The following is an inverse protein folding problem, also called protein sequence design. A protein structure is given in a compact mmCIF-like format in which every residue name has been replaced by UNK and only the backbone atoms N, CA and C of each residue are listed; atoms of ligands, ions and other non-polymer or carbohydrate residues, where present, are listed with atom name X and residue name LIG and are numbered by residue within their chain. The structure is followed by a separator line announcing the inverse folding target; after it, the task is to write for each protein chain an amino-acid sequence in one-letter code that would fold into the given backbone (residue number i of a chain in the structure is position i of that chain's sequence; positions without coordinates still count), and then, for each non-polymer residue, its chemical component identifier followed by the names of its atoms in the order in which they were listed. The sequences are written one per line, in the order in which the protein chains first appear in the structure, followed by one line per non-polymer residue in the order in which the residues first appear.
data_IF_008131632369
#
_entry.id   IF_008131632369
#
_cell.length_a   1.000
_cell.length_b   1.000
_cell.length_c   1.000
_cell.angle_alpha   90.00
_cell.angle_beta   90.00
_cell.angle_gamma   90.00
#
_symmetry.space_group_name_H-M   'P 1'
#
loop_
_entity.id
_entity.type
_entity.pdbx_description
1 polymer ?
#
# COMPACT_ATOMS: atom_id res chain seq x y z
N UNK A 1 12.81 -6.60 -9.02
CA UNK A 1 11.22 -6.38 -9.75
C UNK A 1 10.12 -5.29 -9.46
N UNK A 2 10.06 -5.15 -8.02
CA UNK A 2 9.25 -3.97 -7.99
C UNK A 2 9.37 -2.34 -8.05
N UNK A 3 11.24 -2.15 -8.00
CA UNK A 3 12.08 -1.20 -8.51
C UNK A 3 11.86 -0.56 -9.78
N UNK A 4 11.48 -2.09 -11.05
CA UNK A 4 10.89 -1.23 -12.26
C UNK A 4 10.05 -1.02 -12.83
N UNK A 5 8.83 -1.71 -11.91
CA UNK A 5 7.30 -0.89 -12.12
C UNK A 5 7.55 0.34 -11.93
N UNK A 6 8.12 0.96 -10.23
CA UNK A 6 8.19 2.33 -9.90
C UNK A 6 8.42 3.07 -11.13
N UNK A 7 9.73 3.00 -11.74
CA UNK A 7 10.61 3.37 -12.38
C UNK A 7 9.96 3.77 -13.43
N UNK A 8 9.20 2.49 -14.15
CA UNK A 8 8.30 2.94 -15.28
C UNK A 8 7.40 3.83 -15.33
N UNK A 9 6.60 3.81 -14.20
CA UNK A 9 5.37 4.88 -13.94
C UNK A 9 6.06 5.78 -14.00
N UNK A 10 7.15 6.39 -13.13
CA UNK A 10 7.66 7.93 -13.09
C UNK A 10 8.27 8.15 -14.47
N UNK A 11 8.45 7.41 -15.26
CA UNK A 11 9.54 7.70 -16.47
C UNK A 11 8.45 8.47 -17.48
N UNK A 12 7.09 8.06 -17.67
CA UNK A 12 5.86 7.84 -18.55
C UNK A 12 5.97 7.59 -19.83
N UNK A 13 7.06 6.71 -20.06
CA UNK A 13 7.72 6.24 -20.97
C UNK A 13 6.93 4.95 -21.26
N UNK A 14 5.91 4.48 -20.98
CA UNK A 14 5.04 3.55 -21.96
C UNK A 14 4.90 3.51 -23.15
N UNK A 15 5.49 2.41 -23.82
CA UNK A 15 4.57 2.59 -25.21
C UNK A 15 3.48 2.49 -25.10
N UNK A 16 2.36 2.02 -24.27
CA UNK A 16 0.48 2.03 -24.25
C UNK A 16 -0.04 2.68 -24.20
N UNK A 17 -1.36 3.66 -24.32
CA UNK A 17 -1.73 4.41 -23.81
C UNK A 17 -2.86 3.57 -22.55
N UNK A 18 -2.15 3.77 -21.61
CA UNK A 18 -3.19 2.98 -20.05
C UNK A 18 -4.70 4.11 -20.44
N UNK A 19 -5.65 3.33 -20.08
CA UNK A 19 -7.28 3.80 -20.60
C UNK A 19 -7.79 3.59 -19.68
N UNK A 20 -8.68 4.54 -18.37
CA UNK A 20 -9.29 3.83 -17.26
C UNK A 20 -10.90 3.94 -17.70
N UNK A 21 -11.47 3.25 -18.27
CA UNK A 21 -12.81 3.15 -18.19
C UNK A 21 -13.73 2.64 -17.43
N UNK A 22 -14.76 2.89 -16.93
CA UNK A 22 -16.26 2.35 -16.06
C UNK A 22 -16.66 1.75 -16.63
N UNK A 23 -17.08 0.73 -16.32
CA UNK A 23 -17.67 -0.52 -17.28
C UNK A 23 -19.59 -0.09 -17.07
N UNK A 24 -20.34 -0.60 -17.34
CA UNK A 24 -21.55 -0.28 -16.79
C UNK A 24 -22.10 -1.30 -15.55
N UNK A 25 -22.87 -0.61 -14.70
CA UNK A 25 -22.75 -1.31 -13.66
C UNK A 25 -24.08 -2.22 -13.98
N UNK A 26 -23.70 -3.35 -13.28
CA UNK A 26 -24.55 -4.49 -13.15
C UNK A 26 -25.98 -4.28 -12.11
N UNK A 27 -27.24 -4.10 -12.39
CA UNK A 27 -27.80 -4.02 -11.87
C UNK A 27 -28.57 -5.55 -11.30
N UNK A 28 -27.65 -6.15 -10.93
CA UNK A 28 -27.94 -7.78 -9.94
C UNK A 28 -26.95 -8.10 -8.94
N UNK A 29 -27.87 -8.77 -8.02
CA UNK A 29 -26.77 -9.68 -6.79
C UNK A 29 -25.27 -9.77 -7.41
N UNK A 30 -24.26 -9.17 -6.51
CA UNK A 30 -22.68 -9.50 -6.80
C UNK A 30 -22.62 -11.27 -6.41
N UNK A 31 -23.17 -11.53 -5.19
CA UNK A 31 -23.00 -12.43 -4.41
C UNK A 31 -23.83 -13.46 -5.34
N UNK A 32 -23.88 -13.54 -6.26
CA UNK A 32 -25.21 -14.53 -6.89
C UNK A 32 -24.66 -15.14 -8.06
N UNK A 33 -24.14 -16.36 -8.05
CA UNK A 33 -23.06 -17.21 -8.98
C UNK A 33 -23.73 -16.97 -10.64
N UNK A 34 -24.84 -16.67 -10.95
CA UNK A 34 -25.36 -16.69 -11.66
C UNK A 34 -24.78 -15.43 -12.47
N UNK A 35 -24.78 -14.33 -11.51
CA UNK A 35 -24.15 -12.99 -12.10
C UNK A 35 -22.94 -13.01 -11.87
N UNK A 36 -22.28 -13.79 -11.02
CA UNK A 36 -20.68 -14.15 -11.22
C UNK A 36 -20.24 -14.34 -12.77
N UNK A 37 -20.99 -15.41 -13.05
CA UNK A 37 -20.63 -16.39 -14.36
C UNK A 37 -21.36 -15.64 -15.75
N UNK A 38 -22.09 -14.85 -15.78
CA UNK A 38 -22.23 -14.43 -16.81
C UNK A 38 -21.63 -13.25 -16.99
N UNK A 39 -21.38 -12.08 -15.86
CA UNK A 39 -19.86 -11.70 -15.78
C UNK A 39 -18.77 -11.79 -16.33
N UNK A 40 -18.30 -13.46 -15.79
CA UNK A 40 -16.94 -13.81 -16.26
C UNK A 40 -17.31 -14.11 -17.94
N UNK A 41 -18.33 -14.61 -18.05
CA UNK A 41 -18.55 -15.27 -19.61
C UNK A 41 -18.21 -14.03 -20.62
N UNK A 42 -18.65 -13.06 -20.09
CA UNK A 42 -18.72 -11.34 -21.23
C UNK A 42 -17.21 -10.80 -21.02
N UNK A 43 -16.94 -10.90 -19.99
CA UNK A 43 -15.42 -10.05 -19.99
C UNK A 43 -14.49 -11.17 -20.37
N UNK A 44 -14.35 -12.73 -20.69
CA UNK A 44 -13.22 -13.58 -21.51
C UNK A 44 -14.08 -13.46 -23.09
N UNK A 45 -15.62 -13.16 -22.97
CA UNK A 45 -15.70 -13.23 -24.83
C UNK A 45 -15.10 -12.11 -25.54
N UNK A 46 -15.40 -10.66 -24.78
CA UNK A 46 -14.73 -9.38 -25.13
C UNK A 46 -13.19 -9.46 -24.96
N UNK A 47 -11.98 -9.69 -24.10
CA UNK A 47 -10.93 -9.78 -23.82
C UNK A 47 -10.77 -10.95 -25.32
N UNK A 48 -11.38 -11.89 -25.54
CA UNK A 48 -10.99 -13.09 -26.88
C UNK A 48 -11.18 -12.45 -28.22
N UNK A 49 -11.99 -11.22 -28.43
CA UNK A 49 -12.11 -10.71 -29.50
C UNK A 49 -11.22 -9.56 -29.42
N UNK A 50 -10.60 -8.58 -28.50
CA UNK A 50 -9.32 -8.31 -28.72
C UNK A 50 -8.31 -8.94 -28.94
N UNK A 51 -8.05 -10.30 -28.42
CA UNK A 51 -6.79 -11.38 -28.96
C UNK A 51 -5.89 -10.63 -27.33
N UNK A 52 -6.89 -10.31 -25.54
CA UNK A 52 -5.91 -10.44 -24.63
C UNK A 52 -6.57 -11.90 -23.62
N UNK A 53 -5.73 -11.76 -22.70
CA UNK A 53 -6.09 -12.70 -21.21
C UNK A 53 -6.60 -11.68 -20.24
N UNK A 54 -7.87 -11.64 -20.01
CA UNK A 54 -8.37 -10.79 -18.80
C UNK A 54 -7.48 -11.33 -17.72
N UNK A 55 -7.13 -10.55 -16.77
CA UNK A 55 -6.69 -10.26 -15.56
C UNK A 55 -8.18 -9.37 -14.69
N UNK A 56 -8.93 -10.27 -13.58
CA UNK A 56 -10.19 -9.39 -13.01
C UNK A 56 -9.58 -10.22 -11.62
N UNK A 57 -9.71 -8.76 -10.58
CA UNK A 57 -9.46 -8.70 -9.12
C UNK A 57 -11.37 -8.85 -8.69
N UNK A 58 -11.64 -9.76 -7.63
CA UNK A 58 -12.28 -9.77 -6.60
C UNK A 58 -12.45 -9.10 -5.04
N UNK A 59 -13.32 -8.75 -4.24
CA UNK A 59 -13.22 -9.02 -2.73
C UNK A 59 -13.10 -10.50 -2.76
N UNK A 60 -12.53 -10.27 -1.39
CA UNK A 60 -12.38 -11.91 -1.33
C UNK A 60 -13.70 -12.87 -1.24
N UNK A 61 -14.60 -12.51 -0.68
CA UNK A 61 -15.81 -13.43 -0.46
C UNK A 61 -16.29 -13.87 -2.25
N UNK A 62 -16.27 -12.81 -2.94
CA UNK A 62 -16.57 -12.97 -4.67
C UNK A 62 -15.59 -13.51 -5.31
N UNK A 63 -13.97 -13.40 -4.95
CA UNK A 63 -12.91 -14.40 -5.19
C UNK A 63 -13.34 -15.86 -5.07
N UNK A 64 -13.55 -16.19 -4.30
CA UNK A 64 -13.52 -17.45 -3.82
C UNK A 64 -14.73 -17.95 -4.59
N UNK A 65 -16.10 -17.52 -4.64
CA UNK A 65 -17.16 -17.97 -5.53
C UNK A 65 -16.96 -18.31 -7.12
N UNK A 66 -16.25 -17.32 -7.36
CA UNK A 66 -15.48 -16.88 -8.80
C UNK A 66 -14.49 -18.06 -9.28
N UNK A 67 -13.90 -18.27 -8.27
CA UNK A 67 -12.57 -19.66 -7.93
C UNK A 67 -13.41 -20.89 -8.22
N UNK A 68 -14.79 -21.31 -7.87
CA UNK A 68 -15.39 -22.40 -7.64
C UNK A 68 -15.63 -22.16 -8.98
N UNK A 69 -16.60 -21.42 -9.44
CA UNK A 69 -17.43 -21.89 -10.60
C UNK A 69 -16.48 -21.68 -12.10
N UNK A 70 -15.22 -21.41 -11.75
CA UNK A 70 -14.09 -21.55 -12.81
C UNK A 70 -13.70 -22.80 -13.05
N UNK A 71 -13.55 -23.27 -11.39
CA UNK A 71 -13.01 -24.97 -11.48
C UNK A 71 -13.69 -25.71 -12.26
N UNK A 72 -15.33 -25.72 -11.58
CA UNK A 72 -16.09 -26.52 -12.19
C UNK A 72 -16.49 -26.60 -13.47
N UNK A 73 -16.45 -25.26 -14.37
CA UNK A 73 -16.55 -24.86 -15.85
C UNK A 73 -15.92 -25.80 -16.42
N UNK A 74 -16.54 -26.31 -17.54
CA UNK A 74 -15.99 -27.29 -18.91
C UNK A 74 -14.52 -26.28 -19.34
N UNK A 75 -13.37 -27.01 -19.65
CA UNK A 75 -12.42 -27.07 -19.68
C UNK A 75 -12.12 -25.74 -21.38
N UNK A 76 -13.58 -25.89 -22.17
CA UNK A 76 -14.18 -25.25 -23.71
C UNK A 76 -14.50 -24.35 -23.16
N UNK A 77 -14.88 -23.35 -21.66
CA UNK A 77 -15.50 -22.60 -21.54
C UNK A 77 -14.16 -20.89 -21.69
N UNK A 78 -14.91 -20.12 -22.38
CA UNK A 78 -14.11 -18.90 -22.38
C UNK A 78 -13.34 -18.34 -21.51
N UNK A 79 -13.59 -18.48 -20.46
CA UNK A 79 -13.12 -17.86 -19.16
C UNK A 79 -11.93 -18.86 -18.22
N UNK A 80 -11.98 -20.03 -18.60
CA UNK A 80 -10.63 -20.95 -18.22
C UNK A 80 -9.30 -20.37 -18.28
N UNK A 81 -9.32 -19.33 -18.92
CA UNK A 81 -7.77 -18.64 -19.69
C UNK A 81 -7.68 -17.60 -18.83
N UNK A 82 -8.90 -17.03 -18.12
CA UNK A 82 -9.02 -15.79 -17.25
C UNK A 82 -7.84 -16.16 -16.14
N UNK A 83 -7.51 -15.30 -15.17
CA UNK A 83 -6.68 -14.90 -14.27
C UNK A 83 -7.51 -14.02 -13.20
N UNK A 84 -7.55 -14.78 -12.53
CA UNK A 84 -8.36 -14.21 -11.17
C UNK A 84 -7.71 -13.76 -10.23
N UNK A 85 -7.57 -12.72 -9.55
CA UNK A 85 -6.70 -12.56 -8.32
C UNK A 85 -7.24 -11.86 -7.24
N UNK A 86 -7.10 -11.90 -6.08
CA UNK A 86 -7.76 -11.58 -4.90
C UNK A 86 -7.59 -9.78 -4.58
N UNK A 87 -8.30 -9.15 -4.66
CA UNK A 87 -8.14 -7.99 -4.41
C UNK A 87 -8.11 -7.48 -2.63
N UNK A 88 -6.41 -6.73 -2.54
CA UNK A 88 -5.89 -6.71 -1.37
C UNK A 88 -6.68 -5.38 -0.23
N UNK A 89 -7.71 -4.44 -1.34
CA UNK A 89 -8.14 -3.18 -0.63
C UNK A 89 -8.97 -3.58 0.82
N UNK A 90 -9.43 -4.73 0.49
CA UNK A 90 -10.23 -5.02 2.37
C UNK A 90 -8.78 -5.58 3.28
N UNK A 91 -8.41 -6.36 2.71
CA UNK A 91 -6.75 -6.98 3.70
C UNK A 91 -6.11 -5.79 3.99
N UNK A 92 -5.58 -5.20 3.43
CA UNK A 92 -4.99 -3.60 3.65
C UNK A 92 -5.81 -3.13 4.34
N UNK A 93 -6.81 -3.10 4.85
CA UNK A 93 -7.71 -1.49 5.41
C UNK A 93 -7.56 -2.80 6.89
N UNK A 94 -8.34 -3.92 6.94
CA UNK A 94 -7.80 -5.28 8.11
C UNK A 94 -6.79 -4.94 8.58
N UNK A 95 -5.19 -5.22 7.99
CA UNK A 95 -4.10 -5.13 8.75
C UNK A 95 -4.23 -3.77 9.45
N UNK A 96 -3.93 -2.78 8.47
CA UNK A 96 -3.91 -1.33 9.24
C UNK A 96 -4.72 -1.51 10.60
N UNK A 97 -6.35 -1.62 10.77
CA UNK A 97 -7.02 -1.67 11.79
C UNK A 97 -6.29 -2.61 12.96
N UNK A 98 -5.62 -3.90 12.57
CA UNK A 98 -4.75 -4.38 13.22
C UNK A 98 -4.19 -3.71 13.77
N UNK A 99 -2.86 -2.91 13.31
CA UNK A 99 -2.12 -2.24 13.84
C UNK A 99 -2.75 -1.37 14.88
N UNK A 100 -3.53 -0.80 14.62
CA UNK A 100 -4.47 0.03 15.61
C UNK A 100 -4.52 -0.44 16.96
N UNK A 101 -5.46 -1.70 16.75
CA UNK A 101 -5.84 -2.10 17.50
C UNK A 101 -5.09 -2.75 18.80
N UNK A 102 -3.64 -3.36 17.80
CA UNK A 102 -2.55 -4.03 18.97
C UNK A 102 -1.85 -2.95 19.41
N UNK A 103 -1.62 -1.87 19.03
CA UNK A 103 -0.76 -0.37 19.55
C UNK A 103 -1.77 0.14 20.24
N UNK A 104 -3.58 -0.14 20.76
CA UNK A 104 -3.94 0.68 21.55
C UNK A 104 -3.17 0.99 23.09
N UNK A 105 -3.43 2.04 23.47
CA UNK A 105 -2.45 3.01 24.58
C UNK A 105 -1.15 2.93 24.14
N UNK A 106 -0.44 3.15 23.46
CA UNK A 106 1.13 2.99 22.72
C UNK A 106 1.56 4.51 22.66
N UNK A 107 0.62 5.30 22.72
CA UNK A 107 0.95 6.82 22.42
C UNK A 107 0.93 6.81 20.57
N UNK A 108 0.57 6.23 19.71
CA UNK A 108 0.19 5.96 18.01
C UNK A 108 -0.68 6.92 17.84
N UNK A 109 -2.11 6.59 18.65
CA UNK A 109 -3.36 7.73 18.31
C UNK A 109 -2.78 9.17 18.71
N UNK A 110 -2.00 9.35 19.93
CA UNK A 110 -1.59 10.81 20.03
C UNK A 110 -0.47 11.62 18.97
N UNK A 111 0.38 10.73 18.52
CA UNK A 111 1.41 10.58 17.38
C UNK A 111 0.57 11.30 16.02
N UNK A 112 -0.75 10.33 15.76
CA UNK A 112 -1.08 10.56 14.21
C UNK A 112 -2.07 11.52 14.83
N UNK A 113 -2.80 12.18 15.68
CA UNK A 113 -3.34 13.64 16.24
C UNK A 113 -2.69 14.64 15.93
N UNK A 114 -1.24 14.54 16.37
CA UNK A 114 -0.18 15.84 15.60
C UNK A 114 -0.42 15.99 14.03
N UNK A 115 -0.50 14.97 13.11
CA UNK A 115 -0.77 14.92 11.63
C UNK A 115 -1.67 15.37 11.23
N UNK A 116 -3.13 14.83 12.07
CA UNK A 116 -4.26 14.81 11.28
C UNK A 116 -5.20 15.00 12.13
N UNK A 117 -6.06 15.86 11.99
CA UNK A 117 -7.11 16.78 13.00
C UNK A 117 -7.79 15.41 13.54
N UNK A 118 -8.07 15.00 15.62
CA UNK A 118 -8.33 14.01 16.09
C UNK A 118 -9.62 13.49 15.69
N UNK A 119 -11.02 13.98 15.05
CA UNK A 119 -11.83 13.20 14.44
C UNK A 119 -11.54 12.69 12.91
N UNK A 120 -10.19 12.51 12.47
CA UNK A 120 -9.50 12.00 11.63
C UNK A 120 -8.73 10.45 12.29
N UNK A 121 -8.38 10.50 13.06
CA UNK A 121 -7.73 9.81 13.43
C UNK A 121 -8.46 8.11 13.74
N UNK A 122 -9.32 8.02 14.43
CA UNK A 122 -10.38 6.95 14.37
C UNK A 122 -10.51 6.60 13.12
N UNK A 123 -10.78 6.79 11.97
CA UNK A 123 -10.80 6.41 10.70
C UNK A 123 -9.41 5.79 10.24
N UNK A 124 -8.12 6.29 10.41
CA UNK A 124 -6.91 5.96 10.36
C UNK A 124 -6.90 4.43 10.47
N UNK A 125 -6.90 4.48 12.60
CA UNK A 125 -6.63 3.81 12.95
C UNK A 125 -7.85 2.32 12.48
N UNK A 126 -9.00 2.65 12.07
CA UNK A 126 -9.79 1.29 11.83
C UNK A 126 -9.90 1.08 10.87
N UNK A 127 -8.21 1.66 9.53
CA UNK A 127 -8.12 1.53 8.53
C UNK A 127 -9.17 1.64 7.57
N UNK A 128 -10.25 2.85 7.68
CA UNK A 128 -11.74 2.92 7.18
C UNK A 128 -10.93 4.43 5.85
N UNK A 129 -9.83 5.06 6.33
CA UNK A 129 -9.26 5.87 5.34
C UNK A 129 -7.60 5.46 5.04
N UNK A 130 -7.92 4.36 3.88
CA UNK A 130 -6.70 3.96 3.79
C UNK A 130 -5.42 4.47 3.38
N UNK A 131 -5.85 5.36 2.31
CA UNK A 131 -4.52 6.79 1.80
C UNK A 131 -4.18 7.13 2.80
N UNK A 132 -4.97 7.96 3.99
CA UNK A 132 -4.10 8.59 5.27
C UNK A 132 -3.71 7.74 6.39
N UNK A 133 -4.12 6.15 6.10
CA UNK A 133 -3.45 5.89 7.15
C UNK A 133 -2.22 5.26 6.96
N UNK A 134 -1.93 5.00 5.47
CA UNK A 134 -0.66 4.38 4.88
C UNK A 134 0.59 5.95 5.54
N UNK A 135 -0.36 6.92 4.62
CA UNK A 135 0.45 7.83 5.10
C UNK A 135 0.97 8.41 6.47
N UNK A 136 0.06 8.45 7.26
CA UNK A 136 0.30 8.67 9.08
C UNK A 136 1.25 7.67 9.82
N UNK A 137 1.10 6.36 9.17
CA UNK A 137 1.45 4.98 9.63
C UNK A 137 3.66 5.79 8.70
N UNK A 138 3.62 5.71 7.53
CA UNK A 138 4.90 6.00 7.46
C UNK A 138 5.69 7.25 7.83
N UNK A 139 4.65 8.16 8.28
CA UNK A 139 5.23 9.91 8.79
C UNK A 139 5.58 8.93 10.21
N UNK A 140 4.93 8.25 10.85
CA UNK A 140 5.32 7.88 12.29
C UNK A 140 6.39 6.75 12.53
N UNK A 141 6.32 6.19 11.65
CA UNK A 141 7.73 4.90 11.75
C UNK A 141 8.99 5.84 11.15
N UNK A 142 8.79 6.59 10.32
CA UNK A 142 10.10 7.83 9.80
C UNK A 142 10.71 8.50 10.58
N UNK A 143 9.57 9.15 11.52
CA UNK A 143 9.98 10.18 12.84
C UNK A 143 10.41 9.08 14.14
N UNK A 144 9.55 7.89 13.98
CA UNK A 144 10.30 6.90 15.08
C UNK A 144 12.16 6.66 14.56
N UNK A 145 11.93 6.49 13.70
CA UNK A 145 13.43 6.06 13.40
C UNK A 145 14.70 7.16 13.25
N UNK A 146 14.14 8.00 13.03
CA UNK A 146 14.98 9.33 13.44
C UNK A 146 15.39 9.47 14.56
N UNK A 147 14.42 9.82 15.78
CA UNK A 147 14.44 9.38 17.14
C UNK A 147 15.46 8.25 17.86
N UNK A 148 15.00 7.26 17.20
CA UNK A 148 15.87 5.95 17.77
C UNK A 148 17.61 5.91 17.11
N UNK A 149 17.21 6.72 16.09
CA UNK A 149 19.32 7.01 15.82
C UNK A 149 19.78 8.25 16.40
N UNK A 150 19.09 9.10 16.63
CA UNK A 150 19.72 10.15 17.13
C UNK A 150 20.15 9.51 19.03
N UNK A 151 19.06 8.90 18.90
CA UNK A 151 19.37 8.20 20.86
C UNK A 151 20.77 7.71 20.70
N UNK A 152 20.88 6.65 19.72
CA UNK A 152 22.05 5.86 19.32
C UNK A 152 23.43 6.64 18.95
N UNK A 153 23.12 7.64 18.26
CA UNK A 153 24.47 8.45 18.00
C UNK A 153 24.65 9.09 19.44
N UNK A 154 24.08 9.52 20.11
CA UNK A 154 24.46 10.14 21.62
C UNK A 154 24.65 9.28 22.40
N UNK A 155 24.53 7.76 22.56
CA UNK A 155 24.81 6.82 23.42
C UNK A 155 26.21 6.46 22.62
N UNK A 156 26.43 6.44 21.47
CA UNK A 156 27.59 6.11 21.15
C UNK A 156 29.08 7.12 21.64
N UNK A 157 28.79 8.62 21.13
CA UNK A 157 29.36 9.73 21.37
C UNK A 157 29.76 9.58 22.93
N UNK A 158 29.30 8.49 23.76
CA UNK A 158 29.50 8.80 25.09
C UNK A 158 30.44 7.47 25.78
N UNK A 159 30.02 6.45 24.81
CA UNK A 159 30.98 5.25 25.22
C UNK A 159 32.40 5.44 24.10
N UNK A 160 32.56 6.24 23.27
CA UNK A 160 33.96 6.47 23.11
C UNK A 160 35.07 7.48 23.73
N UNK A 161 34.19 7.82 24.38
CA UNK A 161 34.50 8.47 25.99
C UNK A 161 35.25 7.31 27.25
N UNK A 162 35.04 5.85 27.15
CA UNK A 162 34.96 5.42 28.30
C UNK A 162 35.07 4.01 27.99
N UNK A 163 35.54 3.78 27.04
CA UNK A 163 36.31 2.29 26.79
C UNK A 163 37.69 2.20 25.37
N UNK A 164 38.63 2.38 25.81
CA UNK A 164 40.06 2.40 24.87
C UNK A 164 40.31 0.75 24.84
N UNK A 165 39.40 -0.25 26.10
CA UNK A 165 39.50 -1.56 26.01
C UNK A 165 38.77 -2.02 25.94
N UNK A 166 37.68 -3.05 24.54
CA UNK A 166 37.41 -4.11 24.87
C UNK A 166 37.02 -4.60 23.40
N UNK A 167 36.82 -5.95 22.71
CA UNK A 167 36.91 -6.69 21.51
C UNK A 167 35.97 -6.15 21.06
N UNK A 168 35.56 -6.78 19.70
CA UNK A 168 34.13 -6.27 19.01
C UNK A 168 33.26 -7.44 19.45
N UNK A 169 32.11 -7.46 19.58
CA UNK A 169 30.77 -8.42 19.31
C UNK A 169 29.86 -7.87 18.42
N UNK A 170 29.83 -9.12 17.92
CA UNK A 170 28.72 -9.27 16.27
C UNK A 170 27.44 -8.86 16.57
N UNK A 171 26.98 -7.55 15.94
CA UNK A 171 25.29 -7.37 16.32
C UNK A 171 26.09 -5.83 15.02
N UNK A 172 26.05 -6.23 13.75
CA UNK A 172 25.93 -5.04 12.53
C UNK A 172 24.71 -4.75 12.27
N UNK A 173 24.03 -4.24 13.06
CA UNK A 173 22.84 -3.05 12.70
C UNK A 173 23.62 -1.72 12.26
N UNK A 174 23.81 -1.81 10.95
CA UNK A 174 24.57 -0.88 9.55
C UNK A 174 24.44 0.22 10.21
N UNK A 175 25.16 1.05 11.02
CA UNK A 175 25.55 2.80 10.98
C UNK A 175 25.08 2.93 10.13
N UNK A 176 23.85 3.76 10.13
CA UNK A 176 23.30 5.09 8.96
C UNK A 176 24.50 6.01 9.07
N UNK A 177 25.05 5.93 7.97
CA UNK A 177 25.69 7.56 7.77
C UNK A 177 24.65 8.61 8.43
N UNK A 178 25.41 9.64 9.29
CA UNK A 178 25.03 10.86 8.62
C UNK A 178 24.25 11.48 7.76
N UNK A 179 24.94 11.33 6.80
CA UNK A 179 24.33 11.84 5.65
C UNK A 179 23.07 11.27 5.60
N UNK A 180 22.50 10.33 5.59
CA UNK A 180 21.37 9.27 5.59
C UNK A 180 19.98 9.91 6.63
N UNK A 181 20.72 10.17 7.86
CA UNK A 181 20.29 11.01 8.62
C UNK A 181 19.09 12.24 8.32
N UNK A 182 20.19 13.03 7.55
CA UNK A 182 20.04 13.87 7.18
C UNK A 182 18.75 14.02 5.79
N UNK A 183 18.96 13.23 5.20
CA UNK A 183 18.23 13.07 3.93
C UNK A 183 16.96 12.23 4.29
N UNK A 184 16.84 11.60 5.58
CA UNK A 184 15.46 11.01 6.32
C UNK A 184 14.63 12.42 7.00
N UNK A 185 15.50 13.15 7.84
CA UNK A 185 14.66 14.26 8.33
C UNK A 185 14.15 15.57 7.11
N UNK A 186 15.03 15.74 5.90
CA UNK A 186 14.15 16.19 4.93
C UNK A 186 13.06 15.50 4.02
N UNK A 187 13.18 14.41 3.95
CA UNK A 187 11.81 13.48 3.32
C UNK A 187 10.88 13.59 4.18
N UNK A 188 11.01 13.43 5.70
CA UNK A 188 10.05 13.85 6.60
C UNK A 188 9.31 15.07 6.80
N UNK A 189 10.28 16.15 6.38
CA UNK A 189 9.59 17.88 6.10
C UNK A 189 8.63 17.43 4.91
N UNK A 190 9.27 16.34 4.25
CA UNK A 190 8.49 17.12 3.24
C UNK A 190 7.06 16.16 3.07
N UNK A 191 7.34 15.21 3.68
CA UNK A 191 6.15 14.22 3.69
C UNK A 191 4.91 15.06 4.63
N UNK A 192 5.05 16.07 5.54
CA UNK A 192 3.97 16.13 6.34
C UNK A 192 3.98 17.96 5.56
N UNK A 193 4.26 18.25 4.88
CA UNK A 193 3.52 19.32 3.80
C UNK A 193 3.20 18.68 2.86
N UNK A 194 3.06 17.24 2.30
CA UNK A 194 2.50 17.16 1.09
C UNK A 194 3.10 17.18 -0.14
N UNK A 195 4.28 17.25 0.32
CA UNK A 195 4.83 17.97 -1.16
C UNK A 195 5.49 16.45 -1.88
N UNK A 196 5.74 15.49 -1.52
CA UNK A 196 6.56 14.44 -2.01
C UNK A 196 5.54 14.23 -3.56
N UNK A 197 4.48 15.33 -4.02
CA UNK A 197 4.51 15.31 -5.68
C UNK A 197 5.28 16.03 -6.50
N UNK A 198 6.35 15.32 -6.96
CA UNK A 198 6.96 16.50 -8.14
C UNK A 198 6.17 17.05 -9.53
N UNK A 199 5.99 18.61 -9.45
CA UNK A 199 5.02 19.37 -10.51
C UNK A 199 4.01 18.93 -10.88
N UNK A 200 2.86 18.70 -9.86
CA UNK A 200 1.33 18.54 -10.11
C UNK A 200 0.55 20.00 -10.18
N UNK A 201 0.32 20.57 -10.51
CA UNK A 201 -0.38 21.70 -10.32
C UNK A 201 -1.80 21.51 -9.69
N UNK A 202 -1.85 22.61 -8.72
CA UNK A 202 -3.15 22.57 -7.54
C UNK A 202 -4.18 22.80 -8.82
N UNK A 203 -5.33 21.50 -8.83
CA UNK A 203 -6.17 21.38 -9.28
C UNK A 203 -7.75 22.15 -8.27
N UNK A 204 -8.03 23.37 -8.56
CA UNK A 204 -8.72 24.14 -7.93
C UNK A 204 -10.26 23.46 -7.87
N UNK A 205 -11.13 23.16 -6.84
CA UNK A 205 -11.95 22.66 -6.81
C UNK A 205 -13.20 23.52 -7.86
N UNK A 206 -14.43 23.19 -8.10
CA UNK A 206 -15.56 23.15 -8.56
C UNK A 206 -16.05 21.57 -8.59
#
# INVERSE_FOLDING_TARGET
MAYSMQNAMMARNHPWKAEIVFLPIIDMPASNDTTINSTLMFIATKAKKCGFTPIVTFDQQLWWKAMQIIEYASLQCPFREMICKLGGFHTMGSFIACIGHLMDGSGLHELIDLIYAANTTPHILTGKSISRAIRAHIIVESALHIVLHEEQLSNDSEKEVLSENDLPDSTSTSKLSINHHNELRILLDEMLRGELSGNGKKMESS
#
